data_IF_452493342068
#
_entry.id   IF_452493342068
#
_cell.length_a   1.000
_cell.length_b   1.000
_cell.length_c   1.000
_cell.angle_alpha   90.00
_cell.angle_beta   90.00
_cell.angle_gamma   90.00
#
_symmetry.space_group_name_H-M   'P 1'
#
loop_
_entity.id
_entity.type
_entity.pdbx_description
1 polymer ?
#
# COMPACT_ATOMS: atom_id res chain seq x y z
N UNK A 1 7.95 -1.12 34.02
CA UNK A 1 7.99 -0.20 32.89
C UNK A 1 6.75 0.25 32.76
N UNK A 2 6.03 -0.57 32.10
CA UNK A 2 4.83 0.03 31.52
C UNK A 2 3.75 0.25 32.71
N UNK A 3 3.87 -1.08 33.78
CA UNK A 3 2.69 -0.64 34.52
C UNK A 3 2.74 0.27 35.61
N UNK A 4 4.49 1.05 35.48
CA UNK A 4 4.27 1.95 36.75
C UNK A 4 3.77 3.22 35.96
N UNK A 5 4.12 2.93 34.63
CA UNK A 5 3.69 4.45 33.99
C UNK A 5 1.84 4.10 33.61
N UNK A 6 1.28 3.18 33.82
CA UNK A 6 -0.55 3.21 34.35
C UNK A 6 -0.63 3.77 35.16
N UNK A 7 0.20 2.86 36.80
CA UNK A 7 -0.53 3.88 38.01
C UNK A 7 0.42 4.94 37.95
N UNK A 8 0.89 5.83 37.22
CA UNK A 8 1.15 7.41 37.26
C UNK A 8 -0.21 7.77 36.62
N UNK A 9 -0.63 7.27 35.66
CA UNK A 9 -1.36 7.59 35.01
C UNK A 9 -3.13 7.90 35.01
N UNK A 10 -2.66 6.91 36.09
CA UNK A 10 -3.67 6.48 36.81
C UNK A 10 -4.01 7.15 38.46
N UNK A 11 -3.57 7.86 38.83
CA UNK A 11 -2.92 8.63 39.96
C UNK A 11 -2.88 9.91 39.56
N UNK A 12 -2.82 10.67 38.70
CA UNK A 12 -2.98 11.67 38.24
C UNK A 12 -4.04 12.84 38.24
N UNK A 13 -4.14 13.86 38.56
CA UNK A 13 -4.85 14.76 38.99
C UNK A 13 -6.01 14.97 37.79
N UNK A 14 -5.78 14.27 36.17
CA UNK A 14 -6.57 14.55 35.10
C UNK A 14 -6.73 12.88 34.88
N UNK A 15 -7.04 11.82 35.80
CA UNK A 15 -7.15 10.58 35.62
C UNK A 15 -8.29 9.81 34.92
N UNK A 16 -9.31 10.41 35.47
CA UNK A 16 -10.47 10.45 34.16
C UNK A 16 -10.64 10.73 32.90
N UNK A 17 -9.87 11.68 32.15
CA UNK A 17 -9.76 11.93 31.02
C UNK A 17 -8.49 10.86 30.61
N UNK A 18 -7.54 10.91 30.99
CA UNK A 18 -5.93 9.57 30.88
C UNK A 18 -6.65 8.72 30.69
N UNK A 19 -7.72 8.08 31.59
CA UNK A 19 -8.43 6.58 31.21
C UNK A 19 -9.24 6.50 29.90
N UNK A 20 -9.65 7.44 29.94
CA UNK A 20 -10.70 8.08 28.62
C UNK A 20 -9.85 7.70 27.35
N UNK A 21 -8.78 8.29 27.33
CA UNK A 21 -7.70 8.59 26.30
C UNK A 21 -6.92 6.81 26.05
N UNK A 22 -6.33 6.66 27.15
CA UNK A 22 -6.05 5.00 26.48
C UNK A 22 -6.89 3.74 26.24
N UNK A 23 -8.52 4.10 26.28
CA UNK A 23 -9.78 3.10 26.35
C UNK A 23 -9.65 3.90 24.60
N UNK A 24 -9.80 4.93 24.49
CA UNK A 24 -9.97 5.30 22.89
C UNK A 24 -8.80 4.85 22.06
N UNK A 25 -7.98 4.84 22.48
CA UNK A 25 -6.36 4.04 21.59
C UNK A 25 -6.58 2.35 21.50
N UNK A 26 -6.79 2.10 22.48
CA UNK A 26 -7.35 0.53 22.64
C UNK A 26 -8.36 0.31 21.60
N UNK A 27 -9.33 1.10 21.75
CA UNK A 27 -10.37 0.91 20.73
C UNK A 27 -10.60 1.01 19.02
N UNK A 28 -9.79 2.13 18.92
CA UNK A 28 -8.97 2.32 17.37
C UNK A 28 -7.95 1.42 17.06
N UNK A 29 -7.02 0.91 18.07
CA UNK A 29 -6.03 0.13 17.39
C UNK A 29 -6.99 -0.85 16.99
N UNK A 30 -7.85 -1.55 17.86
CA UNK A 30 -8.24 -2.83 17.56
C UNK A 30 -9.18 -2.81 16.19
N UNK A 31 -10.15 -1.79 16.13
CA UNK A 31 -11.39 -1.43 14.84
C UNK A 31 -10.14 -1.72 13.51
N UNK A 32 -9.30 -0.92 13.45
CA UNK A 32 -8.26 -0.71 12.53
C UNK A 32 -7.45 -2.08 12.06
N UNK A 33 -7.20 -2.87 13.34
CA UNK A 33 -6.42 -3.61 13.09
C UNK A 33 -6.51 -4.70 11.45
N UNK A 34 -6.78 -5.33 11.32
CA UNK A 34 -7.55 -6.33 10.58
C UNK A 34 -7.36 -5.26 8.88
N UNK A 35 -7.79 -4.33 8.77
CA UNK A 35 -7.86 -3.75 7.63
C UNK A 35 -6.46 -2.97 7.42
N UNK A 36 -5.04 -2.27 8.63
CA UNK A 36 -4.28 -1.89 8.79
C UNK A 36 -3.49 -3.37 8.49
N UNK A 37 -3.44 -4.72 8.66
CA UNK A 37 -2.38 -5.57 8.59
C UNK A 37 -2.52 -6.17 7.12
N UNK A 38 -4.03 -6.08 6.47
CA UNK A 38 -3.93 -6.42 5.40
C UNK A 38 -3.27 -5.07 4.33
N UNK A 39 -3.59 -4.12 4.43
CA UNK A 39 -2.92 -3.01 3.79
C UNK A 39 -1.57 -3.03 3.66
N UNK A 40 -0.48 -3.70 4.61
CA UNK A 40 0.94 -3.50 4.77
C UNK A 40 1.10 -4.73 4.00
N UNK A 41 0.72 -6.23 4.27
CA UNK A 41 0.40 -7.15 3.39
C UNK A 41 0.64 -6.51 1.81
N UNK A 42 -0.33 -5.59 1.56
CA UNK A 42 -0.82 -4.98 0.42
C UNK A 42 0.09 -4.54 -0.23
N UNK A 43 0.87 -3.31 0.30
CA UNK A 43 1.84 -2.53 0.22
C UNK A 43 3.18 -3.12 -0.49
N UNK A 44 3.36 -4.26 0.85
CA UNK A 44 4.75 -5.21 0.74
C UNK A 44 4.89 -6.22 -0.23
N UNK A 45 3.33 -6.19 -0.75
CA UNK A 45 3.31 -7.35 -2.03
C UNK A 45 3.44 -7.08 -3.71
N UNK A 46 2.52 -5.80 -3.22
CA UNK A 46 2.11 -5.00 -4.62
C UNK A 46 3.09 -3.95 -4.87
N UNK A 47 3.01 -3.05 -4.30
CA UNK A 47 4.20 -1.66 -4.32
C UNK A 47 5.40 -1.95 -4.90
N UNK A 48 6.39 -3.19 -4.30
CA UNK A 48 7.21 -2.73 -4.44
C UNK A 48 7.81 -4.42 -5.03
N UNK A 49 6.46 -5.57 -5.05
CA UNK A 49 6.91 -6.57 -5.70
C UNK A 49 7.29 -6.97 -7.12
N UNK A 50 6.31 -7.43 -7.40
CA UNK A 50 6.12 -7.73 -8.96
C UNK A 50 6.56 -6.48 -9.84
N UNK A 51 7.47 -6.61 -10.47
CA UNK A 51 8.01 -5.17 -11.77
C UNK A 51 7.03 -5.17 -12.82
N UNK A 52 6.15 -6.34 -13.42
CA UNK A 52 5.19 -6.04 -13.73
C UNK A 52 4.05 -4.80 -13.13
N UNK A 53 3.85 -5.41 -11.94
CA UNK A 53 2.24 -4.43 -11.30
C UNK A 53 3.07 -2.81 -11.07
N UNK A 54 4.54 -2.82 -10.84
CA UNK A 54 5.12 -1.48 -10.63
C UNK A 54 4.88 -0.72 -11.97
N UNK A 55 5.05 -1.06 -13.29
CA UNK A 55 4.99 -1.01 -15.00
C UNK A 55 3.44 -0.52 -14.93
N UNK A 56 2.32 -1.07 -14.63
CA UNK A 56 1.09 -0.87 -14.45
C UNK A 56 0.57 0.16 -13.63
N UNK A 57 1.28 1.05 -12.36
CA UNK A 57 0.98 1.31 -11.43
C UNK A 57 1.82 2.96 -11.73
N UNK A 58 3.45 2.71 -12.27
CA UNK A 58 3.69 3.81 -12.84
C UNK A 58 3.08 4.57 -13.86
N UNK A 59 2.84 3.75 -15.12
CA UNK A 59 1.93 4.26 -15.97
C UNK A 59 0.75 4.83 -16.22
N UNK A 60 0.04 4.23 -14.99
CA UNK A 60 -1.49 4.50 -14.57
C UNK A 60 -0.94 5.57 -14.00
N UNK A 61 -0.23 5.82 -13.39
CA UNK A 61 -0.11 7.20 -12.65
C UNK A 61 0.81 8.47 -13.82
N UNK A 62 0.85 8.11 -14.39
CA UNK A 62 1.51 9.35 -15.54
C UNK A 62 0.33 10.60 -15.51
N UNK A 63 1.11 11.69 -15.06
CA UNK A 63 -0.06 13.26 -15.93
C UNK A 63 0.76 13.27 -17.51
N UNK A 64 -0.27 12.78 -18.15
CA UNK A 64 0.03 13.23 -19.76
C UNK A 64 0.02 14.92 -19.57
N UNK A 65 -0.89 15.69 -19.00
CA UNK A 65 -0.65 17.17 -19.08
C UNK A 65 0.51 18.12 -17.94
N UNK A 66 1.03 17.17 -17.66
CA UNK A 66 2.30 17.96 -17.17
C UNK A 66 2.87 18.10 -17.77
N UNK A 67 4.54 19.64 -17.28
CA UNK A 67 5.53 19.84 -18.19
C UNK A 67 6.09 18.69 -18.75
N UNK A 68 6.63 18.68 -20.27
CA UNK A 68 6.86 17.72 -21.05
C UNK A 68 8.47 16.90 -20.96
N UNK A 69 9.62 17.78 -19.91
CA UNK A 69 10.40 17.61 -19.52
C UNK A 69 10.07 16.37 -18.25
N UNK A 70 9.17 16.90 -17.86
CA UNK A 70 8.86 15.96 -16.21
C UNK A 70 8.70 14.26 -16.76
N UNK A 71 7.28 14.38 -17.87
CA UNK A 71 6.69 13.50 -18.46
C UNK A 71 7.97 12.64 -18.84
N UNK A 72 8.84 12.88 -20.10
CA UNK A 72 9.91 12.36 -20.60
C UNK A 72 10.74 12.07 -19.62
N UNK A 73 11.25 12.57 -18.27
CA UNK A 73 11.66 12.02 -17.67
C UNK A 73 11.24 10.46 -17.16
N UNK A 74 10.21 10.86 -16.69
CA UNK A 74 9.78 9.61 -15.85
C UNK A 74 9.28 8.34 -17.15
N UNK A 75 9.22 8.14 -18.65
CA UNK A 75 9.20 7.36 -19.13
C UNK A 75 10.91 7.09 -19.86
N UNK A 76 11.42 8.14 -19.38
CA UNK A 76 13.06 7.38 -19.51
C UNK A 76 13.47 6.39 -17.91
N UNK A 77 12.63 6.80 -17.20
CA UNK A 77 12.81 5.90 -15.76
C UNK A 77 12.53 4.52 -16.01
N UNK A 78 10.93 4.39 -16.70
CA UNK A 78 10.30 3.38 -17.07
C UNK A 78 11.08 2.62 -18.15
N UNK A 79 11.32 3.19 -19.26
CA UNK A 79 12.15 2.86 -20.49
C UNK A 79 13.79 1.72 -19.72
N UNK A 80 14.16 2.85 -18.78
CA UNK A 80 15.43 2.07 -18.22
C UNK A 80 15.03 0.57 -17.61
N UNK A 81 14.12 0.65 -16.55
CA UNK A 81 13.49 -0.36 -15.84
C UNK A 81 13.51 -1.76 -16.74
N UNK A 82 12.80 -1.49 -18.10
CA UNK A 82 12.95 -2.57 -19.72
C UNK A 82 14.10 -3.20 -19.84
N UNK A 83 15.32 -2.80 -19.48
CA UNK A 83 16.94 -3.51 -20.13
C UNK A 83 17.07 -4.25 -18.70
N UNK A 84 16.68 -4.34 -17.75
CA UNK A 84 17.53 -4.98 -16.32
C UNK A 84 15.64 -5.65 -16.04
N UNK A 85 14.97 -5.99 -16.55
CA UNK A 85 13.60 -6.65 -16.66
C UNK A 85 13.53 -8.26 -16.85
N UNK A 86 13.67 -8.99 -16.27
CA UNK A 86 13.49 -10.25 -16.22
C UNK A 86 11.90 -11.14 -16.08
N UNK A 87 11.30 -11.19 -17.32
CA UNK A 87 9.95 -11.60 -17.07
C UNK A 87 9.68 -12.99 -16.50
N UNK A 88 10.62 -13.91 -16.73
CA UNK A 88 10.38 -15.40 -16.18
C UNK A 88 10.66 -15.45 -14.59
N UNK A 89 11.75 -14.70 -14.24
CA UNK A 89 11.89 -14.61 -12.93
C UNK A 89 10.73 -13.79 -12.38
N UNK A 90 9.78 -12.53 -12.61
CA UNK A 90 9.31 -11.95 -12.49
C UNK A 90 7.83 -12.52 -12.30
N UNK A 91 7.27 -13.03 -13.16
CA UNK A 91 6.43 -14.15 -13.47
C UNK A 91 6.14 -14.91 -11.98
N UNK A 92 7.63 -15.96 -11.58
CA UNK A 92 7.99 -16.83 -10.60
C UNK A 92 7.00 -15.93 -9.26
N UNK A 93 8.13 -13.96 -8.89
CA UNK A 93 7.66 -13.55 -8.15
C UNK A 93 6.39 -12.94 -7.96
N UNK A 94 5.70 -13.02 -8.82
CA UNK A 94 4.28 -12.53 -8.90
C UNK A 94 3.15 -13.83 -8.32
N UNK A 95 3.41 -14.86 -9.05
CA UNK A 95 3.03 -16.18 -8.74
C UNK A 95 3.24 -16.39 -7.40
N UNK A 96 4.21 -16.18 -6.50
CA UNK A 96 4.11 -16.45 -5.37
C UNK A 96 3.76 -15.34 -4.15
N UNK A 97 3.71 -14.30 -4.58
CA UNK A 97 3.04 -12.93 -4.42
C UNK A 97 1.35 -13.20 -4.05
N UNK A 98 1.29 -13.76 -5.25
CA UNK A 98 -0.40 -13.68 -5.59
C UNK A 98 -0.62 -15.09 -4.56
N UNK A 99 -0.38 -16.15 -4.18
CA UNK A 99 -0.14 -17.03 -3.51
C UNK A 99 -0.06 -16.45 -2.01
N UNK A 100 1.07 -15.95 -1.71
CA UNK A 100 1.59 -15.52 0.07
C UNK A 100 0.50 -14.50 0.48
N UNK A 101 -0.08 -13.10 -0.62
CA UNK A 101 -1.20 -12.13 0.09
C UNK A 101 -2.24 -13.45 0.13
N UNK A 102 -3.08 -13.56 -0.92
CA UNK A 102 -4.09 -14.54 -0.86
C UNK A 102 -4.20 -15.41 0.76
N UNK A 103 -3.29 -15.54 1.37
CA UNK A 103 -3.06 -17.16 2.18
C UNK A 103 -2.84 -15.95 3.97
N UNK A 104 -2.95 -14.31 3.85
CA UNK A 104 -2.55 -13.94 5.03
C UNK A 104 -3.83 -13.49 5.46
N UNK A 105 -4.30 -13.00 4.46
CA UNK A 105 -5.84 -11.45 4.79
C UNK A 105 -6.90 -12.35 4.40
N UNK A 106 -8.36 -11.95 4.77
CA UNK A 106 -9.92 -12.49 4.78
C UNK A 106 -10.04 -11.94 3.71
N UNK A 107 -11.00 -12.75 2.90
CA UNK A 107 -11.21 -12.60 1.29
C UNK A 107 -11.76 -11.21 1.15
N UNK A 108 -12.50 -10.34 2.27
CA UNK A 108 -13.00 -9.23 2.07
C UNK A 108 -11.45 -8.25 1.64
N UNK A 109 -10.71 -8.39 1.81
CA UNK A 109 -9.49 -7.53 1.76
C UNK A 109 -8.81 -8.23 0.13
N UNK A 110 -9.18 -9.22 -0.30
CA UNK A 110 -8.79 -9.44 -1.76
C UNK A 110 -9.09 -8.60 -2.87
N UNK A 111 -8.01 -7.79 -3.51
CA UNK A 111 -8.31 -7.43 -4.84
C UNK A 111 -9.18 -8.30 -6.30
N UNK A 112 -9.86 -7.21 -6.90
CA UNK A 112 -10.74 -7.79 -7.91
C UNK A 112 -10.42 -8.79 -8.66
N UNK A 113 -8.71 -8.88 -9.27
CA UNK A 113 -8.21 -9.70 -9.61
C UNK A 113 -8.23 -11.11 -8.97
N UNK A 114 -8.16 -11.14 -7.94
CA UNK A 114 -8.83 -12.83 -7.17
C UNK A 114 -9.67 -13.64 -7.75
N UNK A 115 -10.88 -12.41 -7.77
CA UNK A 115 -12.66 -12.99 -8.63
C UNK A 115 -12.04 -13.78 -10.03
N UNK A 116 -11.01 -12.82 -10.44
CA UNK A 116 -10.69 -12.95 -12.01
C UNK A 116 -10.00 -14.46 -12.41
N UNK A 117 -9.08 -14.53 -11.34
CA UNK A 117 -8.42 -15.52 -11.27
C UNK A 117 -8.83 -17.12 -11.04
N UNK A 118 -9.99 -16.63 -9.49
CA UNK A 118 -11.00 -17.78 -9.31
C UNK A 118 -11.87 -18.11 -10.28
N UNK A 119 -12.97 -17.47 -10.83
CA UNK A 119 -13.51 -17.89 -12.56
C UNK A 119 -13.11 -18.10 -13.39
N UNK A 120 -11.70 -17.23 -13.93
CA UNK A 120 -11.29 -17.95 -15.53
C UNK A 120 -10.20 -18.35 -15.57
N UNK A 121 -9.30 -18.80 -14.30
CA UNK A 121 -8.07 -19.54 -14.19
C UNK A 121 -8.44 -20.70 -13.27
N UNK A 122 -9.94 -21.32 -12.76
CA UNK A 122 -10.14 -22.04 -11.31
C UNK A 122 -9.56 -22.06 -10.63
N UNK A 123 -9.11 -20.70 -9.88
CA UNK A 123 -7.70 -20.48 -9.11
C UNK A 123 -6.62 -20.84 -8.88
N UNK A 124 -6.08 -20.75 -10.04
CA UNK A 124 -4.57 -21.10 -10.42
C UNK A 124 -4.02 -19.61 -10.35
N UNK A 125 -3.42 -19.22 -9.97
CA UNK A 125 -2.73 -18.20 -10.09
C UNK A 125 -1.45 -18.47 -11.25
N UNK A 126 -0.94 -19.37 -11.21
CA UNK A 126 0.26 -19.45 -12.09
C UNK A 126 -0.45 -19.47 -13.50
N UNK A 127 -1.08 -20.13 -14.23
CA UNK A 127 -1.94 -20.14 -15.45
C UNK A 127 -2.48 -18.29 -15.21
N UNK A 128 -3.06 -17.54 -14.74
CA UNK A 128 -3.35 -16.30 -14.63
C UNK A 128 -2.39 -15.55 -15.33
N UNK A 129 -0.57 -15.57 -14.11
CA UNK A 129 0.73 -14.63 -14.03
C UNK A 129 0.81 -15.23 -15.63
N UNK A 130 0.64 -16.58 -16.34
CA UNK A 130 1.34 -17.07 -17.46
C UNK A 130 0.55 -16.51 -18.69
N UNK A 131 -0.76 -16.16 -18.66
CA UNK A 131 -1.73 -15.39 -19.24
C UNK A 131 -1.38 -14.11 -19.47
N UNK A 132 -1.42 -13.20 -18.69
CA UNK A 132 -1.16 -12.11 -18.20
C UNK A 132 -0.28 -11.57 -18.67
N UNK A 133 1.20 -12.16 -18.70
CA UNK A 133 2.75 -12.23 -19.23
C UNK A 133 2.33 -11.90 -20.62
N UNK A 134 1.57 -12.90 -21.20
CA UNK A 134 2.06 -13.30 -22.78
C UNK A 134 0.65 -12.56 -23.12
N UNK A 135 0.14 -11.49 -22.72
CA UNK A 135 -0.90 -10.25 -23.84
C UNK A 135 -0.55 -9.07 -23.00
N UNK A 136 -0.05 -8.81 -22.37
CA UNK A 136 0.75 -7.68 -21.81
C UNK A 136 1.86 -6.99 -23.08
N UNK A 137 1.65 -5.60 -23.16
CA UNK A 137 2.23 -4.55 -23.83
C UNK A 137 3.06 -4.02 -23.15
N UNK A 138 2.56 -3.48 -21.97
CA UNK A 138 2.98 -2.10 -21.27
C UNK A 138 4.71 -2.83 -20.85
N UNK A 139 5.27 -4.16 -20.87
CA UNK A 139 6.85 -4.28 -20.47
C UNK A 139 8.15 -3.95 -21.39
N UNK A 140 7.22 -3.16 -22.66
CA UNK A 140 8.19 -2.95 -24.14
C UNK A 140 8.45 -1.22 -24.35
N UNK A 141 9.22 -0.71 -24.41
CA UNK A 141 9.59 0.41 -25.17
C UNK A 141 7.61 0.62 -26.15
N UNK A 142 7.97 -0.59 -26.97
CA UNK A 142 6.64 -0.22 -28.18
C UNK A 142 5.33 -0.34 -27.49
N UNK A 143 5.02 -1.12 -26.78
CA UNK A 143 3.46 -1.03 -25.80
C UNK A 143 3.64 0.02 -25.18
N UNK A 144 4.66 0.95 -24.79
CA UNK A 144 4.58 1.78 -23.69
C UNK A 144 4.40 2.88 -25.02
N UNK A 145 4.85 3.12 -25.88
CA UNK A 145 5.23 4.46 -27.20
C UNK A 145 3.00 4.00 -27.53
N UNK A 146 2.52 2.88 -27.88
CA UNK A 146 1.79 2.59 -28.09
C UNK A 146 0.48 3.69 -27.26
N UNK A 147 0.74 3.30 -25.98
CA UNK A 147 -0.17 4.24 -24.89
C UNK A 147 0.14 5.55 -24.85
N UNK A 148 1.50 6.09 -25.78
CA UNK A 148 1.58 7.48 -25.57
C UNK A 148 1.42 7.93 -27.14
N UNK A 149 0.74 7.36 -27.83
CA UNK A 149 0.24 7.48 -28.91
C UNK A 149 -1.42 8.20 -28.69
N UNK A 150 -1.47 9.66 -29.41
CA UNK A 150 -2.68 10.22 -29.70
C UNK A 150 -3.97 9.12 -30.24
N UNK A 151 -3.69 8.11 -30.89
CA UNK A 151 -4.03 7.25 -31.99
C UNK A 151 -5.64 6.70 -30.92
N UNK A 152 -6.60 6.24 -30.53
CA UNK A 152 -7.68 6.04 -30.23
C UNK A 152 -7.74 4.48 -30.18
N UNK A 153 -7.03 3.38 -31.14
CA UNK A 153 -7.02 2.32 -31.44
C UNK A 153 -6.61 1.76 -30.24
N UNK A 154 -5.69 2.23 -30.10
CA UNK A 154 -5.09 1.42 -28.51
C UNK A 154 -5.69 2.73 -27.12
N UNK A 155 -6.30 1.29 -26.44
CA UNK A 155 -7.13 1.78 -25.22
C UNK A 155 -6.30 0.92 -24.27
N UNK A 156 -4.92 1.43 -23.39
CA UNK A 156 -4.60 1.61 -22.18
C UNK A 156 -4.94 0.23 -21.40
N UNK A 157 -6.61 0.87 -21.16
CA UNK A 157 -7.33 0.31 -20.04
C UNK A 157 -8.02 -1.51 -20.74
N UNK A 158 -7.58 -1.72 -21.69
CA UNK A 158 -7.58 -3.16 -22.62
C UNK A 158 -6.41 -3.71 -22.43
N UNK A 159 -5.51 -3.73 -21.75
CA UNK A 159 -4.18 -3.98 -21.67
C UNK A 159 -4.44 -4.72 -20.00
N UNK A 160 -4.22 -6.33 -20.02
CA UNK A 160 -4.64 -6.88 -18.98
C UNK A 160 -3.94 -6.55 -17.92
N UNK A 161 -2.18 -6.28 -17.63
CA UNK A 161 -1.89 -5.53 -16.97
C UNK A 161 -1.82 -4.84 -15.95
N UNK A 162 -2.93 -3.78 -17.31
CA UNK A 162 -3.01 -2.50 -16.90
C UNK A 162 -4.94 -2.64 -15.99
N UNK A 163 -5.65 -3.39 -16.30
CA UNK A 163 -6.78 -3.89 -15.45
C UNK A 163 -6.17 -4.49 -14.27
N UNK A 164 -4.94 -5.52 -13.87
CA UNK A 164 -4.86 -5.40 -12.26
C UNK A 164 -4.31 -4.35 -12.25
N UNK A 165 -3.58 -3.39 -12.46
CA UNK A 165 -3.14 -2.61 -12.04
C UNK A 165 -4.51 -1.53 -11.38
N UNK A 166 -5.61 -1.73 -12.25
CA UNK A 166 -6.46 -0.95 -11.81
C UNK A 166 -7.04 -1.34 -10.82
N UNK A 167 -7.50 -2.61 -10.52
CA UNK A 167 -8.00 -3.60 -9.11
C UNK A 167 -6.99 -3.31 -7.92
N UNK A 168 -6.14 -3.10 -8.30
CA UNK A 168 -4.68 -2.99 -7.08
C UNK A 168 -4.88 -1.75 -6.49
N UNK A 169 -5.34 -0.71 -7.34
CA UNK A 169 -5.52 0.81 -7.17
C UNK A 169 -6.32 1.18 -6.05
N UNK A 170 -8.00 0.31 -6.75
CA UNK A 170 -9.29 0.63 -6.50
C UNK A 170 -9.16 -0.43 -4.78
N UNK A 171 -8.37 -1.61 -4.72
CA UNK A 171 -8.53 -2.19 -2.86
C UNK A 171 -7.34 -1.37 -2.40
N UNK A 172 -6.64 -0.64 -2.79
CA UNK A 172 -5.76 0.15 -2.17
C UNK A 172 -6.22 1.32 -1.14
N UNK A 173 -7.30 1.73 -2.54
CA UNK A 173 -8.40 3.21 -1.70
C UNK A 173 -8.98 2.60 -0.44
N UNK A 174 -9.78 1.28 -1.12
CA UNK A 174 -11.16 0.55 -0.33
C UNK A 174 -10.31 0.70 1.38
N UNK A 175 -9.43 0.28 1.42
CA UNK A 175 -8.24 -0.68 2.50
C UNK A 175 -8.10 0.76 3.85
N UNK A 176 -7.47 1.99 2.22
CA UNK A 176 -7.12 3.42 3.16
C UNK A 176 -8.29 3.78 3.49
N UNK A 177 -9.18 3.47 3.07
CA UNK A 177 -10.60 4.31 3.71
C UNK A 177 -11.29 3.39 5.06
N UNK A 178 -10.99 2.32 5.19
CA UNK A 178 -11.63 1.78 6.39
C UNK A 178 -10.54 1.81 7.22
N UNK A 179 -9.16 2.14 6.81
CA UNK A 179 -8.19 2.45 8.53
C UNK A 179 -8.21 4.01 8.06
N UNK A 180 -8.79 4.98 7.55
CA UNK A 180 -8.21 6.53 7.60
C UNK A 180 -9.03 6.93 8.97
N UNK A 181 -10.94 7.04 9.19
CA UNK A 181 -11.19 7.77 10.52
C UNK A 181 -9.99 6.68 11.81
N UNK A 182 -9.84 5.70 11.81
CA UNK A 182 -9.22 4.81 13.46
C UNK A 182 -7.79 5.95 13.31
N UNK A 183 -6.97 5.51 12.24
CA UNK A 183 -5.79 6.19 12.11
C UNK A 183 -6.05 7.65 12.52
N UNK A 184 -6.72 8.76 12.08
CA UNK A 184 -6.70 9.84 12.82
C UNK A 184 -7.07 9.90 13.68
N UNK A 185 -8.08 9.58 14.79
CA UNK A 185 -8.26 9.24 15.83
C UNK A 185 -6.94 8.68 16.86
N UNK A 186 -6.29 7.39 16.73
CA UNK A 186 -4.80 6.61 16.68
C UNK A 186 -3.76 8.36 16.91
N UNK A 187 -3.59 9.25 15.52
CA UNK A 187 -2.56 9.82 16.04
C UNK A 187 -2.75 11.06 16.62
N UNK A 188 -4.40 11.51 16.93
CA UNK A 188 -4.50 12.47 17.79
C UNK A 188 -4.74 12.15 19.48
N UNK A 189 -4.94 10.97 19.59
CA UNK A 189 -4.58 10.62 21.14
C UNK A 189 -3.59 10.11 21.41
N UNK A 190 -2.67 9.97 20.40
CA UNK A 190 -0.96 9.66 20.73
C UNK A 190 -0.46 11.00 21.37
N UNK A 191 -0.70 12.11 20.34
CA UNK A 191 -0.44 13.31 20.71
C UNK A 191 -0.56 13.89 22.11
N UNK A 192 -1.79 13.25 22.42
CA UNK A 192 -2.32 14.47 23.74
C UNK A 192 -1.44 12.83 24.61
N UNK A 193 -1.47 11.58 24.39
CA UNK A 193 -0.73 10.73 25.28
C UNK A 193 0.51 10.81 25.39
N UNK A 194 1.35 11.87 24.62
CA UNK A 194 2.79 12.41 24.55
C UNK A 194 2.92 13.51 25.57
N UNK A 195 1.99 14.45 25.29
CA UNK A 195 1.48 15.55 26.15
C UNK A 195 1.30 15.21 27.91
N UNK A 196 0.88 14.03 27.71
CA UNK A 196 0.40 12.99 29.32
C UNK A 196 2.17 12.78 29.73
N UNK A 197 2.68 12.10 28.96
CA UNK A 197 3.84 11.32 29.61
C UNK A 197 5.22 12.70 29.53
N UNK A 198 4.88 13.92 28.71
CA UNK A 198 5.78 14.91 28.48
C UNK A 198 5.76 15.60 30.27
N UNK A 199 4.18 15.75 31.02
CA UNK A 199 4.44 16.15 31.94
C UNK A 199 4.30 15.40 33.48
N UNK A 200 3.97 14.13 33.34
CA UNK A 200 4.63 12.99 34.22
C UNK A 200 5.97 12.74 34.46
N UNK A 201 6.86 13.14 33.49
CA UNK A 201 8.27 13.51 33.71
C UNK A 201 8.66 14.36 33.42
N UNK A 202 8.47 15.78 33.81
CA UNK A 202 8.79 17.34 33.71
C UNK A 202 9.92 17.07 34.40
N UNK A 203 10.54 16.71 35.30
CA UNK A 203 11.60 16.84 35.98
C UNK A 203 12.93 15.97 35.52
N UNK A 204 12.68 15.90 34.16
CA UNK A 204 14.04 14.81 33.87
C UNK A 204 13.80 15.33 32.22
N UNK A 205 15.38 15.14 31.25
CA UNK A 205 15.65 15.03 30.25
C UNK A 205 14.79 14.36 29.50
N UNK A 206 14.09 14.32 28.55
CA UNK A 206 13.01 13.93 27.86
C UNK A 206 13.42 13.98 26.12
N UNK A 207 13.69 13.03 25.57
CA UNK A 207 14.24 12.70 24.16
C UNK A 207 13.15 12.71 23.43
N UNK A 208 12.45 13.11 22.70
CA UNK A 208 11.75 12.94 21.45
C UNK A 208 11.94 11.33 20.53
N UNK A 209 11.03 10.66 20.29
CA UNK A 209 11.02 9.92 19.10
C UNK A 209 11.70 10.23 18.04
N UNK A 210 13.12 9.04 17.52
CA UNK A 210 13.34 8.98 16.07
C UNK A 210 12.58 10.14 14.73
N UNK A 211 13.05 10.88 14.02
CA UNK A 211 12.16 11.90 12.87
C UNK A 211 13.10 11.81 11.88
N UNK A 212 14.02 10.90 11.80
CA UNK A 212 15.17 11.69 10.96
C UNK A 212 15.78 12.92 10.79
N UNK A 213 16.26 13.07 11.86
CA UNK A 213 16.79 14.57 12.68
C UNK A 213 17.96 14.00 13.15
N UNK A 214 18.82 15.14 13.08
CA UNK A 214 20.20 14.81 13.58
C UNK A 214 19.92 14.87 15.36
N UNK A 215 20.37 13.96 16.02
CA UNK A 215 19.89 13.78 17.48
C UNK A 215 21.85 13.91 18.23
#
# INVERSE_FOLDING_TARGET
KEAELLHRIQNSDEALQNLHLLSSLDLNYKNRQAANKAMMYFDESFADGPELVQFALEILNLNLKAEEKYVSAIIKKIVRKYSDFDSDMDKEVFTAILKEYRSKVDSIFLPDVYRTIDHDYGGDERTFVDSLYAHTDITTPNGLKLFLSPDTVYNIFDDPAVSVGIDLIVKYMELGQMVSEYSTNIERDERKLNAVIRRLYANRNFYPDANSTMR
#
